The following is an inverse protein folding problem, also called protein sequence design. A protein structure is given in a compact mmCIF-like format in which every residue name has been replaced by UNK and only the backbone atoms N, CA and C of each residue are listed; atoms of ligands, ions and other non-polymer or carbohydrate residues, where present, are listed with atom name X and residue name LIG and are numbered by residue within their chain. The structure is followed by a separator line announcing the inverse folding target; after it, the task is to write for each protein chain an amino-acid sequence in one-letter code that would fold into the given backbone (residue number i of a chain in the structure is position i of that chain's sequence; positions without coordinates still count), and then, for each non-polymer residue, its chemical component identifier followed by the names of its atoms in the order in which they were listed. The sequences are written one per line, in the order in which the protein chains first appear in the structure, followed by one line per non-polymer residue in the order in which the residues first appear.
data_IF_306472180283
#
_entry.id   IF_306472180283
#
_cell.length_a   1.000
_cell.length_b   1.000
_cell.length_c   1.000
_cell.angle_alpha   90.00
_cell.angle_beta   90.00
_cell.angle_gamma   90.00
#
_symmetry.space_group_name_H-M   'P 1'
#
loop_
_entity.id
_entity.type
_entity.pdbx_description
1 polymer ?
#
# COMPACT_ATOMS: atom_id res chain seq x y z
N UNK A 1 28.38 24.42 13.26
CA UNK A 1 28.46 23.34 14.01
C UNK A 1 28.13 23.08 15.16
N UNK A 2 27.47 21.62 15.27
CA UNK A 2 25.89 21.80 16.40
C UNK A 2 26.12 20.85 16.87
N UNK A 3 25.89 20.31 18.19
CA UNK A 3 25.74 18.97 18.71
C UNK A 3 24.13 18.14 18.76
N UNK A 4 24.36 17.10 18.21
CA UNK A 4 23.06 16.60 17.87
C UNK A 4 22.87 14.78 18.34
N UNK A 5 21.53 15.01 18.92
CA UNK A 5 21.65 13.22 19.26
C UNK A 5 20.28 12.78 18.40
N UNK A 6 20.47 11.14 18.36
CA UNK A 6 19.63 10.95 17.38
C UNK A 6 19.39 9.47 17.98
N UNK A 7 18.12 9.31 17.69
CA UNK A 7 17.51 7.71 17.66
C UNK A 7 16.40 7.36 16.39
N UNK A 8 16.53 6.16 16.26
CA UNK A 8 15.82 5.37 15.20
C UNK A 8 14.53 5.12 15.88
N UNK A 9 13.15 5.21 15.41
CA UNK A 9 11.99 4.54 16.32
C UNK A 9 11.54 3.74 15.36
N UNK A 10 11.09 2.24 15.57
CA UNK A 10 11.72 0.54 15.18
C UNK A 10 11.17 0.92 13.53
N UNK A 11 11.16 1.55 12.42
CA UNK A 11 10.74 1.59 11.34
C UNK A 11 10.47 0.61 10.28
N UNK A 12 10.91 -0.53 10.66
CA UNK A 12 10.85 -1.60 9.76
C UNK A 12 10.61 -2.75 10.49
N UNK A 13 10.59 -3.13 11.91
CA UNK A 13 10.85 -3.70 13.20
C UNK A 13 12.46 -4.73 13.01
N UNK A 14 13.03 -4.19 11.88
CA UNK A 14 14.21 -5.52 12.17
C UNK A 14 15.52 -4.26 12.55
N UNK A 15 15.67 -4.56 13.62
CA UNK A 15 17.01 -3.96 14.31
C UNK A 15 18.14 -3.94 13.47
N UNK A 16 18.68 -4.80 12.52
CA UNK A 16 19.91 -4.76 11.56
C UNK A 16 19.52 -3.54 10.94
N UNK A 17 18.62 -3.48 10.69
CA UNK A 17 18.26 -2.74 8.92
C UNK A 17 17.91 -1.11 9.03
N UNK A 18 17.59 -0.91 10.70
CA UNK A 18 16.74 -0.23 11.07
C UNK A 18 18.17 1.13 11.91
N UNK A 19 19.04 -0.20 12.35
CA UNK A 19 20.66 0.20 12.98
C UNK A 19 21.65 0.88 11.79
N UNK A 20 21.59 0.15 10.75
CA UNK A 20 22.17 0.88 9.57
C UNK A 20 21.38 2.16 8.66
N UNK A 21 20.15 1.83 8.99
CA UNK A 21 19.85 3.44 8.56
C UNK A 21 19.84 4.52 9.58
N UNK A 22 19.82 4.13 11.27
CA UNK A 22 20.51 5.20 12.05
C UNK A 22 22.06 5.44 11.63
N UNK A 23 23.08 4.72 11.48
CA UNK A 23 24.43 5.16 11.20
C UNK A 23 24.47 5.76 10.02
N UNK A 24 24.03 5.27 8.37
CA UNK A 24 24.08 6.31 7.86
C UNK A 24 23.93 7.65 7.79
N UNK A 25 22.34 7.83 8.84
CA UNK A 25 21.60 8.95 8.59
C UNK A 25 22.81 9.94 9.72
N UNK A 26 23.35 9.26 10.80
CA UNK A 26 24.42 10.15 11.60
C UNK A 26 25.87 10.03 11.20
N UNK A 27 25.91 9.57 10.24
CA UNK A 27 27.76 9.99 9.43
C UNK A 27 27.22 11.04 8.36
N UNK A 28 26.20 10.92 7.81
CA UNK A 28 25.89 12.09 6.81
C UNK A 28 25.81 13.07 7.65
N UNK A 29 25.49 13.34 8.73
CA UNK A 29 25.26 14.36 9.84
C UNK A 29 26.63 14.75 10.16
N UNK A 30 27.66 14.00 10.57
CA UNK A 30 28.99 13.98 11.00
C UNK A 30 29.68 14.70 9.74
N UNK A 31 29.54 14.34 8.49
CA UNK A 31 30.00 14.63 7.06
C UNK A 31 30.04 15.92 6.83
N UNK A 32 28.46 16.36 7.32
CA UNK A 32 28.72 18.01 7.16
C UNK A 32 28.82 18.71 8.38
N UNK A 33 29.66 17.99 9.41
CA UNK A 33 30.36 19.17 10.13
C UNK A 33 29.83 19.24 11.80
N UNK A 34 29.12 17.88 12.01
CA UNK A 34 27.89 18.03 13.33
C UNK A 34 28.79 17.25 14.28
N UNK A 35 28.63 17.60 15.53
CA UNK A 35 28.81 16.15 16.53
C UNK A 35 27.97 15.67 16.73
N UNK A 36 27.56 14.21 16.21
CA UNK A 36 26.73 13.23 16.64
C UNK A 36 26.53 12.19 17.24
N UNK A 37 25.76 11.94 18.50
CA UNK A 37 25.74 11.11 19.51
C UNK A 37 24.46 9.79 19.30
N UNK A 38 24.51 8.73 18.77
CA UNK A 38 23.66 8.03 18.48
C UNK A 38 23.12 6.86 19.71
N UNK A 39 21.54 7.70 20.11
CA UNK A 39 21.12 6.67 20.96
C UNK A 39 20.37 5.05 20.50
N UNK A 40 20.25 4.79 19.55
CA UNK A 40 20.20 2.91 18.99
C UNK A 40 18.76 3.12 18.70
N UNK A 41 17.99 1.98 18.10
CA UNK A 41 16.95 1.79 17.78
C UNK A 41 15.39 1.33 18.86
N UNK A 42 14.51 1.73 18.53
CA UNK A 42 13.31 1.54 18.91
C UNK A 42 12.26 2.44 19.30
N UNK A 43 11.69 1.93 20.11
CA UNK A 43 10.32 2.86 20.53
C UNK A 43 10.90 3.73 21.83
N UNK A 44 10.60 5.24 21.51
CA UNK A 44 10.83 6.42 22.80
C UNK A 44 11.95 6.25 23.41
N UNK A 45 12.85 5.85 22.57
CA UNK A 45 14.72 6.34 22.95
C UNK A 45 14.89 7.25 22.59
N UNK A 46 14.46 8.44 21.97
CA UNK A 46 14.50 9.47 22.02
C UNK A 46 13.69 10.56 23.05
N UNK A 47 12.53 9.98 23.63
CA UNK A 47 11.86 10.65 24.19
C UNK A 47 12.64 10.20 25.83
N UNK A 48 13.30 9.11 26.12
CA UNK A 48 13.51 8.61 27.18
C UNK A 48 15.07 9.03 27.31
N UNK A 49 15.29 9.93 26.22
CA UNK A 49 16.90 10.02 26.56
C UNK A 49 17.05 11.58 26.68
N UNK A 50 16.06 12.23 26.47
CA UNK A 50 15.72 13.69 26.60
C UNK A 50 15.60 14.01 28.04
N UNK A 51 14.71 13.59 28.72
CA UNK A 51 14.73 14.27 30.41
C UNK A 51 16.00 13.99 30.94
N UNK A 52 16.13 13.84 30.90
CA UNK A 52 18.12 13.79 31.30
C UNK A 52 19.13 14.99 30.51
N UNK A 53 19.35 15.77 31.80
CA UNK A 53 20.18 17.12 32.07
C UNK A 53 21.77 16.27 31.00
N UNK A 54 22.12 15.77 31.87
CA UNK A 54 23.49 15.23 30.90
C UNK A 54 23.34 14.82 29.43
N UNK A 55 22.60 14.64 28.86
CA UNK A 55 22.30 14.69 27.44
C UNK A 55 21.51 15.59 26.68
N UNK A 56 22.14 17.10 27.40
CA UNK A 56 21.83 18.09 26.66
C UNK A 56 22.75 18.53 25.46
N UNK A 57 21.79 19.15 24.03
CA UNK A 57 22.66 18.98 22.67
C UNK A 57 21.95 20.57 22.30
N UNK A 58 22.58 20.82 21.04
CA UNK A 58 21.66 21.67 20.15
C UNK A 58 20.53 21.25 19.62
N UNK A 59 20.60 20.07 19.16
CA UNK A 59 19.22 19.44 18.32
C UNK A 59 18.78 18.15 19.00
N UNK A 60 17.97 17.59 18.85
CA UNK A 60 17.80 16.28 18.86
C UNK A 60 16.70 15.74 18.01
N UNK A 61 16.54 14.41 17.44
CA UNK A 61 16.37 14.14 16.28
C UNK A 61 15.96 12.38 16.06
N UNK A 62 14.82 12.55 15.77
CA UNK A 62 13.74 11.41 15.76
C UNK A 62 13.73 10.54 14.48
N UNK A 63 14.54 9.84 13.98
CA UNK A 63 14.30 9.13 12.39
C UNK A 63 13.32 8.24 12.79
N UNK A 64 12.00 8.29 12.02
CA UNK A 64 10.85 7.86 12.02
C UNK A 64 10.54 7.34 10.61
N UNK A 65 9.26 5.57 10.66
CA UNK A 65 8.31 5.85 9.93
C UNK A 65 7.40 6.17 9.83
N UNK A 66 6.30 6.52 8.91
CA UNK A 66 5.27 7.22 8.85
C UNK A 66 5.30 8.73 9.54
N UNK A 67 3.85 9.46 9.76
CA UNK A 67 3.96 10.27 9.71
C UNK A 67 2.93 10.57 11.70
N UNK A 68 3.22 10.73 12.54
CA UNK A 68 3.21 10.40 13.85
C UNK A 68 3.00 12.23 14.00
N UNK A 69 1.42 12.51 14.53
CA UNK A 69 1.31 13.84 14.99
C UNK A 69 1.48 14.26 16.29
N UNK A 70 0.60 13.10 17.11
CA UNK A 70 0.95 12.95 18.60
C UNK A 70 2.28 13.27 19.21
N UNK A 71 2.94 12.20 18.88
CA UNK A 71 4.60 12.52 19.09
C UNK A 71 5.33 13.46 18.76
N UNK A 72 5.08 14.22 17.81
CA UNK A 72 5.25 15.15 17.33
C UNK A 72 4.87 16.51 18.12
N UNK A 73 3.72 16.74 18.39
CA UNK A 73 3.52 18.13 19.58
C UNK A 73 4.33 17.57 20.65
N UNK A 74 3.87 16.69 21.44
CA UNK A 74 4.59 16.36 22.60
C UNK A 74 5.98 16.73 22.48
N UNK A 75 6.85 15.81 21.39
CA UNK A 75 8.19 16.44 21.24
C UNK A 75 7.87 18.14 21.44
N UNK A 76 7.44 18.65 20.70
CA UNK A 76 7.71 19.90 20.43
C UNK A 76 7.07 20.80 21.54
N UNK A 77 6.39 20.54 22.43
CA UNK A 77 5.78 20.79 23.53
C UNK A 77 7.11 20.45 24.72
N UNK A 78 7.33 19.53 24.67
CA UNK A 78 8.60 19.13 25.92
C UNK A 78 9.83 20.02 26.14
N UNK A 79 9.82 20.21 24.32
CA UNK A 79 11.21 21.50 24.10
C UNK A 79 11.28 22.71 24.50
N UNK A 80 9.73 22.87 23.86
CA UNK A 80 9.11 24.74 24.62
C UNK A 80 9.07 24.78 25.94
N UNK A 81 8.76 23.78 26.49
CA UNK A 81 8.75 24.42 28.20
C UNK A 81 9.81 23.79 29.12
N UNK A 82 10.62 23.41 27.87
CA UNK A 82 12.03 23.36 28.65
C UNK A 82 12.16 21.73 29.47
N UNK A 83 11.44 20.86 29.38
CA UNK A 83 11.35 19.50 29.74
C UNK A 83 12.46 18.61 29.40
N UNK A 84 12.93 18.84 28.00
CA UNK A 84 13.74 18.39 27.12
C UNK A 84 15.08 19.13 27.21
N UNK A 85 15.87 18.97 27.53
CA UNK A 85 17.14 19.33 27.61
C UNK A 85 17.90 19.85 26.39
N UNK A 86 16.88 19.94 25.14
CA UNK A 86 17.60 20.35 23.97
C UNK A 86 17.10 22.32 23.32
N UNK A 87 17.96 22.64 22.65
CA UNK A 87 17.70 23.57 22.62
C UNK A 87 16.50 24.01 21.05
N UNK A 88 16.44 22.74 20.41
CA UNK A 88 15.38 22.58 19.28
C UNK A 88 15.55 21.22 18.95
N UNK A 89 13.99 20.59 18.32
CA UNK A 89 13.97 19.28 17.67
C UNK A 89 13.77 18.89 16.42
N UNK A 90 13.90 17.78 15.97
CA UNK A 90 13.25 17.53 14.61
C UNK A 90 13.12 16.06 14.61
N UNK A 91 12.10 15.65 12.70
CA UNK A 91 12.07 14.25 12.87
C UNK A 91 12.69 14.04 11.63
N UNK A 92 13.43 13.11 11.44
CA UNK A 92 13.37 12.72 9.81
C UNK A 92 12.36 11.76 9.40
N UNK A 93 11.55 12.15 8.64
CA UNK A 93 10.55 10.80 8.14
C UNK A 93 10.97 10.11 6.55
N UNK A 94 11.38 8.69 7.08
CA UNK A 94 11.77 7.50 6.52
C UNK A 94 10.92 7.23 5.89
N UNK A 95 11.12 6.64 4.25
CA UNK A 95 10.18 6.80 3.15
C UNK A 95 9.07 7.42 3.16
N UNK A 96 9.28 8.35 3.21
CA UNK A 96 8.21 9.57 3.50
C UNK A 96 8.18 10.23 1.71
N UNK A 97 7.37 9.67 1.08
CA UNK A 97 6.71 9.49 -0.54
C UNK A 97 6.01 11.01 -0.93
N UNK A 98 5.15 11.46 0.12
CA UNK A 98 4.38 12.57 -0.12
C UNK A 98 5.07 14.41 0.78
N UNK A 99 5.44 15.17 0.44
CA UNK A 99 5.72 15.97 1.30
C UNK A 99 4.28 16.82 1.82
N UNK A 100 3.84 17.16 0.56
CA UNK A 100 1.72 17.49 0.47
C UNK A 100 1.09 16.98 1.36
N UNK A 101 1.46 15.56 2.12
CA UNK A 101 0.37 15.12 2.99
C UNK A 101 -0.44 15.61 3.60
N UNK A 102 -1.93 15.71 4.07
CA UNK A 102 -2.60 16.26 4.75
C UNK A 102 -2.57 15.38 5.86
N UNK A 103 -2.36 15.89 7.34
CA UNK A 103 -2.51 15.49 8.53
C UNK A 103 -4.07 15.00 9.03
N UNK A 104 -3.67 13.43 9.30
CA UNK A 104 -4.93 12.89 9.37
C UNK A 104 -5.05 12.62 10.85
N UNK A 105 -6.11 11.93 11.48
CA UNK A 105 -5.81 11.58 13.09
C UNK A 105 -5.76 9.98 12.85
N UNK A 106 -4.43 9.85 13.69
CA UNK A 106 -4.27 8.35 13.69
C UNK A 106 -4.84 7.13 14.45
N UNK A 107 -5.19 6.49 14.57
CA UNK A 107 -6.44 5.32 15.17
C UNK A 107 -5.67 5.10 16.39
N UNK A 108 -4.29 5.22 16.63
CA UNK A 108 -4.14 5.46 18.36
C UNK A 108 -3.21 6.52 18.72
N UNK A 109 -3.54 7.89 18.00
CA UNK A 109 -3.35 8.81 18.41
C UNK A 109 -4.57 9.01 19.90
N UNK A 110 -5.13 7.98 20.21
CA UNK A 110 -5.98 7.71 21.55
C UNK A 110 -6.06 7.98 23.11
N UNK A 111 -4.68 8.35 22.80
CA UNK A 111 -3.45 8.59 23.82
C UNK A 111 -3.05 10.32 24.07
N UNK A 112 -3.43 10.91 23.32
CA UNK A 112 -2.99 12.41 23.46
C UNK A 112 -4.29 13.23 23.61
N UNK A 113 -5.28 12.88 25.40
CA UNK A 113 -6.11 13.50 25.43
C UNK A 113 -6.08 15.09 25.88
N UNK A 114 -5.01 15.46 26.19
CA UNK A 114 -4.48 16.57 26.32
C UNK A 114 -4.28 17.84 25.69
N UNK A 115 -4.03 17.58 24.43
CA UNK A 115 -3.62 18.02 22.98
C UNK A 115 -4.95 18.17 21.97
N UNK A 116 -5.12 19.52 21.70
CA UNK A 116 -6.07 19.51 20.67
C UNK A 116 -5.43 19.71 19.04
N UNK A 117 -5.01 18.39 19.09
CA UNK A 117 -4.82 18.20 17.60
C UNK A 117 -5.19 19.09 15.92
N UNK A 118 -6.37 19.33 16.56
CA UNK A 118 -7.24 19.71 15.47
C UNK A 118 -6.82 20.65 14.44
N UNK A 119 -6.17 21.44 14.56
CA UNK A 119 -5.19 22.72 14.52
C UNK A 119 -4.01 22.50 13.47
N UNK A 120 -3.83 21.30 13.67
CA UNK A 120 -2.64 20.33 12.45
C UNK A 120 -3.24 19.38 11.40
N UNK A 121 -4.67 19.05 11.65
CA UNK A 121 -5.58 17.79 11.27
C UNK A 121 -5.74 18.66 9.64
N UNK A 122 -5.38 18.10 8.56
CA UNK A 122 -6.03 18.55 7.05
C UNK A 122 -4.43 19.50 6.44
N UNK A 123 -3.41 20.20 7.55
CA UNK A 123 -2.18 20.65 7.12
C UNK A 123 -0.90 19.78 6.63
N UNK A 124 -0.46 20.50 5.64
CA UNK A 124 0.92 19.52 4.93
C UNK A 124 1.86 19.53 5.77
N UNK A 125 2.73 18.79 5.81
CA UNK A 125 3.83 19.08 6.97
C UNK A 125 4.80 20.65 6.99
N UNK A 126 5.14 20.89 5.40
CA UNK A 126 5.70 22.47 5.78
C UNK A 126 4.77 23.03 6.65
N UNK A 127 3.42 23.41 6.16
CA UNK A 127 2.20 24.09 7.03
C UNK A 127 2.29 23.68 8.44
N UNK A 128 2.53 22.65 9.05
CA UNK A 128 2.59 22.22 10.06
C UNK A 128 4.24 22.75 10.98
N UNK A 129 5.33 22.45 10.02
CA UNK A 129 6.30 23.25 10.66
C UNK A 129 6.90 24.68 10.46
N UNK A 130 5.66 25.12 9.67
CA UNK A 130 5.70 26.55 10.00
C UNK A 130 4.73 27.07 11.59
N UNK A 131 4.40 26.71 12.04
CA UNK A 131 3.52 26.75 13.10
C UNK A 131 4.14 26.43 14.35
N UNK A 132 5.09 25.74 14.32
CA UNK A 132 6.30 25.50 15.27
C UNK A 132 7.15 26.49 16.06
N UNK A 133 7.29 27.55 15.40
CA UNK A 133 8.20 28.86 16.07
C UNK A 133 9.80 28.57 15.83
N UNK A 134 10.03 27.62 15.07
CA UNK A 134 11.69 27.64 14.60
C UNK A 134 12.23 26.85 15.47
N UNK A 135 11.60 26.12 16.46
CA UNK A 135 12.04 24.72 17.40
C UNK A 135 12.06 23.63 16.93
N UNK A 136 11.50 23.35 15.84
CA UNK A 136 11.26 22.33 15.23
C UNK A 136 11.68 22.16 13.39
N UNK A 137 12.64 21.18 13.36
CA UNK A 137 12.93 21.05 12.24
C UNK A 137 11.77 19.69 11.49
N UNK A 138 12.28 19.38 9.96
CA UNK A 138 12.40 18.11 9.49
C UNK A 138 12.82 18.03 8.35
N UNK A 139 12.87 16.87 8.04
CA UNK A 139 13.58 16.04 6.75
C UNK A 139 12.84 14.76 6.19
N UNK A 140 12.83 14.44 5.20
CA UNK A 140 12.37 13.37 4.72
C UNK A 140 12.66 13.13 3.24
N UNK A 141 12.81 11.50 2.99
CA UNK A 141 13.36 11.04 1.95
C UNK A 141 13.16 9.21 1.91
N UNK A 142 13.41 8.77 1.35
CA UNK A 142 13.15 7.10 0.93
C UNK A 142 14.72 6.62 1.07
N UNK A 143 15.83 7.38 1.41
CA UNK A 143 17.23 6.73 2.01
C UNK A 143 17.51 7.42 3.12
N UNK A 144 18.63 7.16 3.59
CA UNK A 144 18.66 7.33 4.72
C UNK A 144 20.01 9.48 4.57
N UNK A 145 20.61 9.16 3.48
CA UNK A 145 21.05 9.90 2.97
C UNK A 145 20.28 11.69 2.76
N UNK A 146 19.25 11.19 1.65
CA UNK A 146 18.47 11.89 1.55
C UNK A 146 17.64 12.48 2.61
N UNK A 147 16.76 11.51 3.45
CA UNK A 147 16.80 12.59 5.17
C UNK A 147 17.60 13.71 5.44
N UNK A 148 18.48 12.75 5.44
CA UNK A 148 19.88 14.10 5.94
C UNK A 148 20.08 15.54 5.77
N UNK A 149 19.88 15.16 4.07
CA UNK A 149 19.93 16.04 3.12
C UNK A 149 19.27 17.38 3.36
N UNK A 150 17.76 16.95 3.32
CA UNK A 150 16.25 17.80 3.40
C UNK A 150 16.44 18.08 4.67
N UNK A 151 16.94 17.33 5.89
CA UNK A 151 17.21 17.89 7.04
C UNK A 151 17.91 18.91 7.11
N UNK A 152 19.33 18.67 6.18
CA UNK A 152 20.29 19.75 6.69
C UNK A 152 19.71 21.14 5.68
N UNK A 153 19.01 20.97 5.00
CA UNK A 153 18.51 22.55 4.42
C UNK A 153 17.67 22.91 5.45
N UNK A 154 16.97 22.24 6.18
CA UNK A 154 15.73 23.27 6.69
C UNK A 154 16.33 23.91 7.75
N UNK A 155 17.48 23.01 8.32
CA UNK A 155 18.23 23.50 9.84
C UNK A 155 18.92 24.76 9.31
N UNK A 156 19.41 25.02 8.16
CA UNK A 156 20.31 26.08 7.74
C UNK A 156 19.51 27.29 7.29
N UNK A 157 18.00 27.31 7.03
CA UNK A 157 17.75 28.56 6.92
C UNK A 157 18.22 29.55 5.59
N UNK A 158 19.13 28.71 4.44
CA UNK A 158 18.77 28.78 2.94
C UNK A 158 17.83 28.00 2.23
N UNK A 159 17.42 27.11 2.86
CA UNK A 159 15.62 26.72 1.85
C UNK A 159 15.05 28.17 1.76
N UNK A 160 14.83 28.73 0.85
CA UNK A 160 13.90 29.19 0.26
C UNK A 160 13.00 28.05 0.00
N UNK A 161 11.94 28.14 -0.42
CA UNK A 161 10.96 27.01 -0.58
C UNK A 161 11.06 26.27 -2.15
N UNK A 162 12.42 25.82 -2.18
CA UNK A 162 12.32 24.73 -3.42
C UNK A 162 11.06 23.85 -3.16
N UNK A 163 10.05 24.75 -3.19
CA UNK A 163 9.54 23.79 -4.08
C UNK A 163 10.27 23.53 -5.16
N UNK A 164 10.56 22.00 -4.82
CA UNK A 164 10.54 20.80 -5.35
C UNK A 164 9.29 20.81 -6.56
N UNK A 165 8.95 21.23 -7.45
CA UNK A 165 8.49 20.85 -8.64
C UNK A 165 9.21 19.89 -8.71
N UNK A 166 8.97 18.91 -8.29
CA UNK A 166 8.49 17.26 -8.71
C UNK A 166 7.48 17.61 -10.00
N UNK A 167 7.91 17.84 -11.21
CA UNK A 167 6.84 17.53 -12.37
C UNK A 167 5.39 17.00 -11.93
N UNK A 168 4.22 17.38 -11.27
CA UNK A 168 3.18 16.68 -11.97
C UNK A 168 3.21 15.59 -12.87
N UNK A 169 3.58 14.35 -12.55
CA UNK A 169 3.56 13.11 -13.37
C UNK A 169 3.08 11.65 -13.23
N UNK A 170 2.52 12.07 -12.24
CA UNK A 170 1.64 10.90 -10.78
C UNK A 170 -0.10 10.99 -10.82
N UNK A 171 -0.40 10.85 -11.52
CA UNK A 171 -1.85 10.89 -11.64
C UNK A 171 -2.67 10.08 -10.11
N UNK A 172 -3.77 10.42 -10.10
CA UNK A 172 -4.32 10.06 -9.08
C UNK A 172 -4.39 8.38 -8.74
N UNK A 173 -4.14 7.79 -10.16
CA UNK A 173 -3.91 6.20 -10.52
C UNK A 173 -2.39 6.07 -9.84
N UNK A 174 -1.34 6.75 -9.96
CA UNK A 174 -0.06 6.13 -9.67
C UNK A 174 -0.01 6.48 -8.39
N UNK A 175 -0.70 7.68 -7.46
CA UNK A 175 -0.66 7.40 -6.36
C UNK A 175 -1.76 6.43 -5.57
N UNK A 176 -2.61 5.70 -6.10
CA UNK A 176 -2.97 4.41 -5.32
C UNK A 176 -2.32 3.61 -6.09
N UNK A 177 -1.63 3.57 -7.24
CA UNK A 177 -0.77 2.27 -7.57
C UNK A 177 0.14 2.06 -6.37
N UNK A 178 0.87 3.60 -6.14
CA UNK A 178 1.80 3.41 -4.80
C UNK A 178 1.68 3.01 -3.42
N UNK A 179 0.11 3.78 -3.08
CA UNK A 179 -0.39 2.94 -2.35
C UNK A 179 -0.83 1.57 -1.73
N UNK A 180 -1.58 0.82 -2.78
CA UNK A 180 -1.72 -0.37 -2.71
C UNK A 180 -0.61 -1.35 -3.37
N UNK A 181 0.52 -1.12 -3.28
CA UNK A 181 1.84 -2.18 -4.12
C UNK A 181 2.21 -3.19 -3.07
N UNK A 182 1.85 -3.11 -1.61
CA UNK A 182 1.95 -3.98 -0.90
C UNK A 182 0.57 -4.62 -0.41
N UNK A 183 -0.20 -4.16 -0.42
CA UNK A 183 -1.23 -4.81 -0.13
C UNK A 183 -1.80 -6.37 -0.51
N UNK A 184 -1.40 -6.51 -1.73
CA UNK A 184 -1.64 -8.02 -2.49
C UNK A 184 -0.60 -8.88 -1.21
N UNK A 185 0.44 -8.44 -0.79
CA UNK A 185 1.32 -9.30 -0.03
C UNK A 185 0.66 -8.92 1.66
N UNK A 186 0.07 -8.47 1.51
CA UNK A 186 -1.08 -8.52 3.36
C UNK A 186 -2.36 -9.07 3.06
N UNK A 187 -2.50 -9.81 1.96
CA UNK A 187 -3.64 -10.30 1.88
C UNK A 187 -4.83 -9.00 1.71
N UNK A 188 -4.56 -8.14 1.15
CA UNK A 188 -5.72 -7.24 0.93
C UNK A 188 -6.01 -6.95 -0.75
N UNK A 189 -7.02 -7.20 -1.04
CA UNK A 189 -7.11 -7.14 -2.63
C UNK A 189 -7.76 -6.07 -2.65
N UNK A 190 -7.34 -5.19 -4.10
CA UNK A 190 -7.98 -3.75 -4.59
C UNK A 190 -8.71 -3.82 -6.15
N UNK A 191 -9.36 -3.54 -6.45
CA UNK A 191 -10.39 -3.42 -7.65
C UNK A 191 -10.75 -2.15 -8.32
N UNK A 192 -10.58 -1.56 -9.37
CA UNK A 192 -11.12 -0.29 -9.68
C UNK A 192 -11.96 -0.63 -10.79
N UNK A 193 -13.27 -0.27 -10.29
CA UNK A 193 -14.72 -0.60 -11.08
C UNK A 193 -14.92 1.03 -11.41
N UNK A 194 -14.81 1.03 -12.49
CA UNK A 194 -15.23 2.65 -12.86
C UNK A 194 -14.33 3.71 -12.49
N UNK A 195 -15.58 5.12 -11.53
CA UNK A 195 -14.31 6.12 -10.53
C UNK A 195 -14.50 5.03 -9.57
N UNK A 196 -14.63 3.71 -8.89
CA UNK A 196 -14.91 3.74 -7.82
C UNK A 196 -13.90 2.20 -7.22
N UNK A 197 -12.85 2.62 -6.15
CA UNK A 197 -12.21 1.78 -6.06
C UNK A 197 -12.91 0.99 -4.58
N UNK A 198 -12.65 -0.32 -5.48
CA UNK A 198 -13.00 -1.13 -4.01
C UNK A 198 -11.66 -1.66 -3.31
N UNK A 199 -12.37 -1.96 -1.93
CA UNK A 199 -11.09 -2.64 -1.35
C UNK A 199 -11.55 -3.81 -0.76
N UNK A 200 -11.22 -4.78 -0.40
CA UNK A 200 -11.91 -5.80 0.43
C UNK A 200 -10.46 -6.71 1.08
N UNK A 201 -10.31 -6.85 2.68
CA UNK A 201 -9.85 -7.67 3.24
C UNK A 201 -9.69 -8.91 2.62
N UNK A 202 -8.82 -9.62 1.99
CA UNK A 202 -9.08 -11.24 1.49
C UNK A 202 -9.43 -11.92 2.05
N UNK A 203 -10.51 -12.33 2.31
CA UNK A 203 -11.30 -13.22 2.23
C UNK A 203 -12.17 -14.45 1.39
N UNK A 204 -11.38 -15.14 1.03
CA UNK A 204 -11.86 -15.93 -0.40
C UNK A 204 -12.62 -16.97 0.70
N UNK A 205 -13.89 -16.18 0.76
CA UNK A 205 -15.42 -16.83 1.58
C UNK A 205 -16.44 -15.87 1.07
N UNK A 206 -16.77 -16.19 -0.58
CA UNK A 206 -17.71 -15.63 -1.14
C UNK A 206 -19.11 -16.80 -1.12
N UNK A 207 -20.23 -16.68 -0.93
CA UNK A 207 -20.97 -17.59 -0.51
C UNK A 207 -22.13 -17.71 -1.90
N UNK A 208 -21.37 -17.15 -2.89
CA UNK A 208 -21.86 -17.31 -4.25
C UNK A 208 -20.92 -18.50 -4.76
N UNK A 209 -21.91 -19.31 -4.96
CA UNK A 209 -21.75 -20.97 -5.58
C UNK A 209 -22.27 -20.58 -7.41
N UNK A 210 -21.37 -21.13 -8.16
CA UNK A 210 -21.28 -21.50 -9.50
C UNK A 210 -21.18 -22.88 -9.27
N UNK A 211 -22.53 -24.11 -9.37
CA UNK A 211 -22.50 -25.02 -9.83
C UNK A 211 -22.42 -25.38 -11.21
N UNK A 212 -22.12 -26.69 -11.16
CA UNK A 212 -21.85 -27.09 -12.52
C UNK A 212 -22.76 -27.49 -13.65
N UNK A 213 -24.06 -27.54 -12.65
CA UNK A 213 -25.29 -27.73 -13.73
C UNK A 213 -25.81 -26.32 -14.03
N UNK A 214 -25.41 -25.23 -13.81
CA UNK A 214 -25.61 -24.22 -14.24
C UNK A 214 -24.82 -23.64 -15.69
N UNK A 215 -23.69 -24.49 -15.44
CA UNK A 215 -22.37 -24.27 -16.92
C UNK A 215 -22.67 -25.04 -18.41
N UNK A 216 -22.67 -24.58 -18.98
CA UNK A 216 -22.65 -25.31 -20.55
C UNK A 216 -21.45 -26.13 -20.90
N UNK A 217 -21.69 -27.08 -20.98
CA UNK A 217 -20.34 -28.13 -20.65
C UNK A 217 -20.02 -28.23 -22.11
N UNK A 218 -20.38 -27.62 -23.43
CA UNK A 218 -19.77 -27.04 -24.54
C UNK A 218 -18.39 -25.99 -24.39
N UNK A 219 -18.40 -25.39 -23.79
CA UNK A 219 -17.66 -24.09 -23.67
C UNK A 219 -17.04 -23.58 -22.80
N UNK A 220 -16.26 -24.51 -22.21
CA UNK A 220 -15.63 -24.47 -20.85
C UNK A 220 -13.57 -24.59 -22.03
N UNK A 221 -13.35 -23.31 -21.70
CA UNK A 221 -12.01 -23.32 -22.30
C UNK A 221 -11.01 -22.95 -20.81
N UNK A 222 -9.88 -24.02 -20.36
CA UNK A 222 -9.26 -23.69 -19.48
C UNK A 222 -7.39 -23.60 -20.07
N UNK A 223 -7.71 -22.06 -19.78
CA UNK A 223 -6.07 -21.42 -19.91
C UNK A 223 -5.00 -21.25 -19.15
N UNK A 224 -4.00 -22.08 -18.60
CA UNK A 224 -2.86 -22.34 -17.53
C UNK A 224 -2.02 -21.16 -17.91
N UNK A 225 -1.41 -19.75 -17.10
CA UNK A 225 -0.59 -19.03 -17.04
C UNK A 225 0.51 -19.56 -16.29
N UNK A 226 1.59 -20.02 -17.00
CA UNK A 226 2.76 -20.85 -16.66
C UNK A 226 3.07 -21.71 -15.12
N UNK A 227 3.69 -22.93 -15.55
CA UNK A 227 3.99 -24.25 -14.82
C UNK A 227 4.19 -24.03 -13.65
N UNK A 228 4.52 -22.45 -13.00
CA UNK A 228 4.86 -22.28 -11.70
C UNK A 228 3.79 -21.81 -10.74
N UNK A 229 2.60 -22.52 -10.68
CA UNK A 229 1.86 -22.35 -9.59
C UNK A 229 1.98 -22.65 -8.10
N UNK A 230 2.78 -22.03 -7.33
CA UNK A 230 2.81 -22.54 -5.87
C UNK A 230 1.74 -23.45 -5.33
N UNK A 231 2.05 -24.50 -5.10
CA UNK A 231 1.15 -25.28 -4.27
C UNK A 231 1.66 -26.28 -3.01
N UNK A 232 2.95 -25.69 -2.40
CA UNK A 232 3.40 -26.19 -1.30
C UNK A 232 4.01 -25.55 -0.29
N UNK A 233 3.93 -24.62 0.71
CA UNK A 233 4.42 -24.23 1.78
C UNK A 233 4.65 -25.18 2.85
N UNK A 234 6.18 -24.76 3.16
CA UNK A 234 7.14 -25.17 4.10
C UNK A 234 7.31 -24.37 4.93
N UNK A 235 6.52 -24.66 6.56
CA UNK A 235 7.04 -23.50 7.82
C UNK A 235 6.89 -24.95 9.18
N UNK A 236 7.83 -24.34 9.89
CA UNK A 236 8.60 -24.72 11.34
C UNK A 236 8.47 -26.07 10.71
N UNK A 237 9.26 -26.47 9.46
CA UNK A 237 9.77 -28.07 9.33
C UNK A 237 8.48 -28.95 8.70
N UNK A 238 7.20 -28.43 8.46
CA UNK A 238 6.20 -29.26 8.24
C UNK A 238 5.66 -28.61 6.66
N UNK A 239 5.46 -29.34 5.75
CA UNK A 239 4.93 -29.08 4.26
C UNK A 239 3.11 -29.02 4.28
N UNK A 240 2.99 -27.99 3.91
CA UNK A 240 1.23 -27.76 3.47
C UNK A 240 1.78 -27.67 2.34
N UNK A 241 0.50 -28.91 2.07
CA UNK A 241 0.16 -28.56 0.06
C UNK A 241 -1.23 -28.91 -0.41
N UNK A 242 -1.34 -28.35 -1.46
CA UNK A 242 -2.44 -28.42 -1.92
C UNK A 242 -2.55 -29.72 -3.05
N UNK A 243 -2.93 -31.00 -2.59
CA UNK A 243 -2.81 -32.34 -3.59
C UNK A 243 -3.26 -32.23 -4.55
N UNK A 244 -4.36 -31.69 -4.87
CA UNK A 244 -4.89 -31.47 -6.28
C UNK A 244 -3.76 -30.58 -6.95
N UNK A 245 -3.28 -29.97 -6.96
CA UNK A 245 -2.25 -28.98 -8.09
C UNK A 245 -0.86 -29.63 -7.99
N UNK A 246 -0.46 -30.25 -6.97
CA UNK A 246 0.73 -31.45 -7.16
C UNK A 246 0.42 -32.34 -7.62
N UNK A 247 -0.78 -32.42 -7.83
CA UNK A 247 -0.77 -33.71 -8.78
C UNK A 247 -0.84 -33.33 -10.67
N UNK A 248 -1.41 -32.13 -10.38
CA UNK A 248 -1.34 -31.23 -12.43
C UNK A 248 -0.09 -31.34 -12.43
N UNK A 249 0.60 -29.94 -11.49
CA UNK A 249 2.05 -29.11 -11.73
C UNK A 249 2.95 -30.15 -11.26
N UNK A 250 2.65 -30.77 -10.25
CA UNK A 250 4.29 -31.35 -9.30
C UNK A 250 4.17 -30.51 -8.31
N UNK A 251 5.16 -30.86 -7.51
CA UNK A 251 5.40 -29.95 -5.83
C UNK A 251 6.11 -28.66 -6.34
N UNK A 252 5.58 -27.52 -6.08
CA UNK A 252 6.18 -26.45 -6.19
C UNK A 252 6.04 -25.95 -4.84
N UNK A 253 7.45 -25.64 -3.93
CA UNK A 253 7.30 -24.75 -2.95
C UNK A 253 7.60 -23.38 -3.22
N UNK A 254 6.60 -22.75 -2.12
CA UNK A 254 6.72 -21.04 -2.03
C UNK A 254 7.77 -20.84 -1.79
N UNK A 255 8.78 -20.00 -2.10
CA UNK A 255 10.20 -19.61 -2.14
C UNK A 255 9.92 -17.76 -1.41
N UNK A 256 8.39 -17.51 -1.38
CA UNK A 256 8.42 -15.86 -1.03
C UNK A 256 8.48 -15.91 0.70
N UNK A 257 9.04 -15.08 1.06
CA UNK A 257 8.87 -14.06 2.77
C UNK A 257 7.24 -13.87 2.92
N UNK A 258 6.35 -14.85 3.17
CA UNK A 258 5.09 -14.71 3.21
C UNK A 258 4.55 -14.13 4.68
N UNK A 259 3.49 -13.09 5.40
CA UNK A 259 3.53 -12.86 6.35
C UNK A 259 2.69 -13.84 7.25
N UNK A 260 2.75 -13.52 8.30
CA UNK A 260 2.53 -14.63 9.36
C UNK A 260 0.17 -14.76 9.30
N UNK A 261 0.42 -15.61 8.51
CA UNK A 261 -1.45 -15.92 7.90
C UNK A 261 -1.67 -17.25 8.26
N UNK A 262 -2.79 -17.40 8.18
CA UNK A 262 -3.26 -18.90 7.73
C UNK A 262 -2.57 -19.47 6.76
N UNK A 263 -2.33 -21.26 6.62
CA UNK A 263 -1.67 -21.67 5.92
C UNK A 263 -2.29 -21.65 4.59
N UNK A 264 -3.88 -21.88 4.28
CA UNK A 264 -4.37 -21.41 3.11
C UNK A 264 -4.28 -20.08 2.63
N UNK A 265 -4.43 -19.50 3.38
CA UNK A 265 -3.75 -17.76 3.22
C UNK A 265 -2.78 -17.65 1.93
N UNK A 266 -1.54 -18.18 2.96
CA UNK A 266 -0.23 -17.77 2.82
C UNK A 266 0.12 -18.64 1.15
N UNK A 267 -0.71 -19.57 1.24
CA UNK A 267 -0.72 -20.31 -0.43
C UNK A 267 -1.40 -19.63 -1.54
N UNK A 268 -2.54 -19.27 -0.97
CA UNK A 268 -3.63 -18.02 -2.19
C UNK A 268 -2.79 -16.91 -2.49
N UNK A 269 -2.31 -16.58 -1.10
CA UNK A 269 -1.19 -15.56 -1.88
C UNK A 269 0.20 -15.37 -2.49
N UNK A 270 0.46 -16.93 -2.30
CA UNK A 270 1.38 -17.11 -3.02
C UNK A 270 1.34 -17.77 -4.53
N UNK A 271 -0.11 -17.99 -5.00
CA UNK A 271 -0.66 -18.43 -6.06
C UNK A 271 -1.44 -17.12 -7.31
N UNK A 272 -0.90 -16.30 -6.21
CA UNK A 272 -1.13 -14.66 -7.03
C UNK A 272 -0.65 -14.35 -8.44
N UNK A 273 -1.28 -14.32 -9.12
CA UNK A 273 -0.61 -14.27 -10.86
C UNK A 273 -0.27 -15.53 -11.75
N UNK A 274 -0.39 -16.34 -10.77
CA UNK A 274 0.41 -17.84 -11.37
C UNK A 274 -0.75 -18.80 -10.94
N UNK A 275 -1.41 -19.41 -12.00
CA UNK A 275 -2.71 -20.36 -12.20
C UNK A 275 -3.39 -20.15 -13.84
N UNK A 276 -4.52 -20.08 -13.92
CA UNK A 276 -5.27 -20.75 -15.27
C UNK A 276 -6.51 -19.45 -15.03
N UNK A 277 -6.92 -19.45 -16.37
CA UNK A 277 -8.39 -18.53 -16.30
C UNK A 277 -9.23 -19.52 -16.70
N UNK A 278 -10.57 -19.31 -16.91
CA UNK A 278 -11.92 -20.39 -17.35
C UNK A 278 -12.43 -19.44 -17.92
N UNK A 279 -12.77 -19.58 -18.90
CA UNK A 279 -13.85 -19.13 -19.86
C UNK A 279 -14.83 -20.11 -20.10
N UNK A 280 -15.97 -19.56 -19.38
CA UNK A 280 -17.48 -20.66 -19.55
C UNK A 280 -18.56 -19.91 -19.90
N UNK A 281 -19.50 -20.79 -20.04
CA UNK A 281 -21.03 -20.38 -20.39
C UNK A 281 -21.70 -20.57 -19.54
N UNK A 282 -22.62 -19.62 -19.05
CA UNK A 282 -23.62 -20.32 -17.85
C UNK A 282 -24.99 -19.66 -17.89
N UNK A 283 -26.00 -20.23 -17.12
CA UNK A 283 -27.13 -19.42 -16.74
C UNK A 283 -26.88 -18.12 -16.42
N UNK A 284 -27.78 -17.15 -16.60
CA UNK A 284 -27.79 -15.53 -16.17
C UNK A 284 -27.81 -15.78 -14.66
N UNK A 285 -26.96 -15.14 -13.57
CA UNK A 285 -27.78 -14.26 -12.14
C UNK A 285 -27.37 -13.22 -12.13
N UNK A 286 -27.62 -12.50 -11.31
CA UNK A 286 -27.53 -11.22 -10.71
C UNK A 286 -26.20 -11.16 -9.93
N UNK A 287 -25.76 -12.56 -9.76
CA UNK A 287 -24.58 -13.01 -8.73
C UNK A 287 -23.08 -12.75 -9.39
N UNK A 288 -23.51 -13.22 -10.57
CA UNK A 288 -22.33 -13.25 -11.49
C UNK A 288 -22.27 -11.90 -12.46
N UNK A 289 -21.52 -11.33 -11.51
CA UNK A 289 -21.02 -10.05 -12.40
C UNK A 289 -19.57 -9.48 -12.51
N UNK A 290 -19.02 -8.96 -12.90
CA UNK A 290 -17.29 -8.36 -12.92
C UNK A 290 -17.02 -7.46 -11.54
N UNK A 291 -15.69 -8.03 -11.22
CA UNK A 291 -15.70 -7.89 -9.95
C UNK A 291 -15.88 -8.43 -8.91
N UNK A 292 -16.69 -9.43 -9.19
CA UNK A 292 -17.34 -10.81 -8.25
C UNK A 292 -16.52 -11.95 -8.14
N UNK A 293 -16.35 -12.55 -6.52
CA UNK A 293 -16.12 -13.52 -6.48
C UNK A 293 -17.01 -15.04 -6.19
N UNK A 294 -17.12 -16.01 -7.45
CA UNK A 294 -17.52 -17.38 -7.15
C UNK A 294 -17.00 -18.71 -6.82
N UNK A 295 -17.82 -19.51 -6.08
CA UNK A 295 -17.29 -21.03 -6.06
C UNK A 295 -17.55 -21.96 -6.57
N UNK A 296 -16.51 -21.91 -7.90
CA UNK A 296 -16.33 -23.04 -8.85
C UNK A 296 -16.79 -24.38 -8.67
N UNK A 297 -17.86 -25.57 -8.71
CA UNK A 297 -18.13 -26.77 -8.89
C UNK A 297 -17.81 -27.07 -10.23
N UNK A 298 -16.43 -27.34 -10.91
CA UNK A 298 -16.29 -28.51 -12.16
C UNK A 298 -15.74 -29.69 -11.94
N UNK A 299 -16.63 -30.69 -11.03
CA UNK A 299 -15.59 -31.85 -10.63
C UNK A 299 -14.99 -32.55 -11.60
N UNK A 300 -15.49 -32.56 -12.95
CA UNK A 300 -14.91 -33.18 -14.23
C UNK A 300 -13.27 -32.85 -14.38
N UNK A 301 -13.03 -31.57 -14.24
CA UNK A 301 -11.65 -30.95 -14.22
C UNK A 301 -11.20 -30.72 -13.25
N UNK A 302 -11.23 -31.69 -11.82
CA UNK A 302 -10.62 -31.39 -10.37
C UNK A 302 -10.69 -30.25 -9.82
N UNK A 303 -11.84 -29.31 -10.22
CA UNK A 303 -12.28 -27.90 -9.92
C UNK A 303 -13.77 -28.44 -8.89
N UNK A 304 -12.91 -28.58 -7.12
CA UNK A 304 -14.46 -28.28 -5.83
C UNK A 304 -14.04 -27.09 -5.32
N UNK A 305 -15.09 -26.51 -5.56
CA UNK A 305 -15.55 -25.33 -4.48
C UNK A 305 -14.25 -24.26 -4.40
N UNK A 306 -13.34 -24.60 -5.78
CA UNK A 306 -12.34 -23.58 -5.80
C UNK A 306 -13.09 -21.97 -5.80
N UNK A 307 -12.36 -20.85 -4.86
CA UNK A 307 -12.56 -19.13 -5.19
C UNK A 307 -12.29 -19.06 -6.65
N UNK A 308 -12.91 -18.19 -7.33
CA UNK A 308 -12.72 -17.29 -8.89
C UNK A 308 -13.56 -16.23 -8.95
N UNK A 309 -12.19 -15.22 -9.17
CA UNK A 309 -12.71 -13.94 -9.70
C UNK A 309 -13.59 -13.69 -10.95
N UNK A 310 -14.32 -13.25 -11.34
CA UNK A 310 -14.97 -12.92 -12.45
C UNK A 310 -14.37 -11.83 -13.51
N UNK A 311 -13.60 -11.92 -13.86
CA UNK A 311 -12.98 -10.78 -14.72
C UNK A 311 -13.83 -10.49 -15.86
N UNK A 312 -14.47 -10.93 -16.31
CA UNK A 312 -15.23 -10.70 -17.57
C UNK A 312 -16.43 -11.14 -17.13
N UNK A 313 -17.27 -10.32 -17.69
CA UNK A 313 -19.15 -11.03 -17.54
C UNK A 313 -19.98 -10.49 -18.84
N UNK A 314 -20.44 -11.25 -19.60
CA UNK A 314 -20.74 -10.69 -20.78
C UNK A 314 -22.14 -11.45 -21.21
N UNK A 315 -23.59 -10.66 -21.13
CA UNK A 315 -24.50 -11.78 -21.75
C UNK A 315 -24.70 -11.78 -23.35
N UNK A 316 -25.07 -12.83 -23.28
CA UNK A 316 -24.83 -13.79 -24.77
C UNK A 316 -26.03 -13.62 -25.52
N UNK A 317 -27.44 -13.50 -24.43
CA UNK A 317 -28.56 -13.79 -24.58
C UNK A 317 -29.01 -13.44 -23.38
N UNK A 318 -30.93 -13.80 -23.34
CA UNK A 318 -31.47 -13.65 -22.37
C UNK A 318 -32.07 -14.93 -21.45
N UNK A 319 -30.59 -15.56 -21.56
CA UNK A 319 -30.80 -17.41 -21.07
C UNK A 319 -29.05 -17.33 -20.44
N UNK A 320 -28.75 -17.06 -21.11
CA UNK A 320 -27.15 -17.45 -21.16
C UNK A 320 -26.26 -16.11 -21.14
N UNK A 321 -25.14 -16.38 -20.09
CA UNK A 321 -24.14 -15.45 -20.33
C UNK A 321 -22.44 -16.03 -20.43
N UNK A 322 -21.66 -15.26 -20.78
CA UNK A 322 -19.90 -15.66 -20.89
C UNK A 322 -19.07 -15.30 -19.67
N UNK A 323 -18.51 -15.77 -19.00
CA UNK A 323 -17.76 -15.87 -18.08
C UNK A 323 -16.61 -15.85 -18.12
N UNK A 324 -15.50 -14.70 -18.30
CA UNK A 324 -13.92 -15.33 -17.77
C UNK A 324 -13.41 -15.19 -16.24
N UNK A 325 -12.99 -16.66 -15.79
CA UNK A 325 -12.85 -16.82 -14.23
C UNK A 325 -11.32 -16.75 -14.17
N UNK A 326 -10.65 -15.83 -12.91
CA UNK A 326 -9.47 -16.05 -12.78
C UNK A 326 -9.07 -16.65 -11.72
N UNK A 327 -8.20 -17.79 -11.30
CA UNK A 327 -7.95 -18.33 -10.18
C UNK A 327 -7.30 -16.85 -9.29
N UNK A 328 -7.33 -16.63 -8.24
CA UNK A 328 -6.31 -15.84 -7.56
C UNK A 328 -5.47 -14.62 -8.72
N UNK A 329 -6.29 -14.15 -9.27
CA UNK A 329 -5.69 -13.21 -10.17
C UNK A 329 -4.89 -12.18 -8.78
N UNK A 330 -3.83 -10.97 -9.25
CA UNK A 330 -3.32 -10.34 -8.65
C UNK A 330 -4.33 -8.96 -8.32
N UNK A 331 -4.31 -8.42 -7.72
CA UNK A 331 -5.28 -6.98 -7.61
C UNK A 331 -4.81 -5.85 -9.16
N UNK A 332 -5.41 -5.66 -9.74
CA UNK A 332 -5.22 -4.78 -10.23
C UNK A 332 -6.49 -3.37 -10.74
N UNK A 333 -5.51 -2.71 -11.54
CA UNK A 333 -6.49 -1.77 -12.38
C UNK A 333 -7.04 -2.29 -13.41
N UNK A 334 -8.36 -2.89 -13.27
CA UNK A 334 -9.25 -2.93 -14.95
C UNK A 334 -9.16 -2.08 -15.27
N UNK A 335 -9.13 -1.60 -16.64
CA UNK A 335 -9.19 -0.36 -17.55
C UNK A 335 -10.63 -0.84 -18.17
N UNK A 336 -11.41 -0.13 -17.88
CA UNK A 336 -13.00 -0.22 -18.89
C UNK A 336 -12.57 0.14 -19.88
N UNK A 337 -13.37 -0.83 -20.89
CA UNK A 337 -13.17 -0.16 -22.15
C UNK A 337 -14.31 0.97 -22.14
N UNK A 338 -14.68 1.92 -22.34
CA UNK A 338 -15.60 2.43 -22.57
C UNK A 338 -16.51 2.31 -23.76
N UNK A 339 -17.43 1.85 -23.73
CA UNK A 339 -18.24 1.25 -24.94
C UNK A 339 -17.95 1.80 -26.27
N UNK A 340 -17.27 1.27 -27.55
CA UNK A 340 -17.50 2.14 -28.67
C UNK A 340 -18.38 2.60 -29.11
N UNK A 341 -18.41 3.89 -29.21
CA UNK A 341 -19.35 4.52 -29.77
C UNK A 341 -20.37 4.23 -30.96
N UNK A 342 -21.19 3.57 -31.03
CA UNK A 342 -21.89 3.40 -32.03
C UNK A 342 -22.05 4.48 -33.32
N UNK A 343 -21.66 4.55 -34.26
CA UNK A 343 -21.67 5.25 -35.04
C UNK A 343 -22.87 5.49 -36.06
N UNK A 344 -23.58 5.67 -35.26
CA UNK A 344 -24.99 6.16 -35.74
C UNK A 344 -24.73 7.15 -37.13
N UNK A 345 -24.55 6.63 -37.80
CA UNK A 345 -24.00 7.47 -39.36
C UNK A 345 -25.64 7.87 -39.25
N UNK A 346 -25.70 9.41 -39.56
CA UNK A 346 -27.11 10.11 -39.96
C UNK A 346 -26.84 10.38 -41.56
N UNK A 347 -27.45 9.45 -42.02
CA UNK A 347 -28.36 10.13 -43.22
C UNK A 347 -30.01 10.33 -42.79
N UNK A 348 -30.08 11.62 -43.00
CA UNK A 348 -31.02 12.29 -43.68
C UNK A 348 -31.01 13.21 -44.72
N UNK A 349 -31.93 12.65 -45.89
CA UNK A 349 -31.88 13.20 -47.09
C UNK A 349 -31.96 14.63 -47.14
N UNK A 350 -31.21 15.01 -48.66
CA UNK A 350 -32.19 16.18 -48.87
C UNK A 350 -33.51 16.08 -49.66
N UNK A 351 -34.50 16.48 -49.34
CA UNK A 351 -35.79 16.34 -50.34
C UNK A 351 -35.80 17.97 -50.81
N UNK A 352 -35.34 18.62 -50.96
CA UNK A 352 -36.15 19.96 -52.16
C UNK A 352 -37.55 19.44 -52.74
N UNK A 353 -38.59 20.07 -52.65
CA UNK A 353 -39.56 20.42 -53.39
C UNK A 353 -40.05 21.61 -52.87
N UNK A 354 -40.51 22.22 -54.22
CA UNK A 354 -40.90 23.75 -54.65
C UNK A 354 -41.99 23.52 -54.82
N UNK A 355 -43.24 24.60 -55.36
CA UNK A 355 -44.53 25.06 -55.34
C UNK A 355 -45.42 24.82 -54.29
N UNK A 356 -46.65 25.98 -53.46
CA UNK A 356 -47.13 27.12 -54.77
C UNK A 356 -47.04 28.43 -53.70
#
# INVERSE_FOLDING_TARGET
MATIRVAVDNIRGIYSVDKQTLDSFASALRNAGHTVTTHGVGPNKIQTTMLSSSNACDLMIQVAGGRCLGTLIDFYTGIKNGYYHAKAGGFAYFKCWDPNWKAGRAGDDNFSWSMNLSKYIGKTLPEIYSMLDGKMFYGYGNTAEDCAKTFLANYNGTGSSTKSTMTMGSSALDLIKQCTNDWDKYGIEYHLQGDTLKINRTILNTDIALPSKYISNTSIIIKDHDGDTPNTLERNGRKYTIPRLVQRYGEILVEEDLPELGIQQMLNIARRGHGHTIDLQCLISPDYQEGKWVRLELPEYGINHEPYFISKATYDNDVFMSLTLDVAPPSRFVEVQEPEATDTESEEDEEVEEEE
#
